data_IF_506170040276
#
_entry.id   IF_506170040276
#
_cell.length_a   1.000
_cell.length_b   1.000
_cell.length_c   1.000
_cell.angle_alpha   90.00
_cell.angle_beta   90.00
_cell.angle_gamma   90.00
#
_symmetry.space_group_name_H-M   'P 1'
#
loop_
_entity.id
_entity.type
_entity.pdbx_description
1 polymer ?
#
# COMPACT_ATOMS: atom_id res chain seq x y z
N UNK A 1 -2.80 1.22 -13.98
CA UNK A 1 -3.30 0.20 -12.35
C UNK A 1 -2.67 0.85 -11.23
N UNK A 2 -1.57 1.65 -10.91
CA UNK A 2 -0.77 2.57 -9.32
C UNK A 2 -2.18 3.61 -8.93
N UNK A 3 -3.57 4.21 -9.62
CA UNK A 3 -4.34 5.03 -9.07
C UNK A 3 -5.59 3.96 -7.91
N UNK A 4 -5.87 2.95 -8.57
CA UNK A 4 -6.47 1.55 -7.93
C UNK A 4 -5.63 1.63 -6.90
N UNK A 5 -4.04 1.06 -6.86
CA UNK A 5 -3.57 0.27 -6.02
C UNK A 5 -3.02 1.60 -4.46
N UNK A 6 -2.84 2.51 -4.92
CA UNK A 6 -2.20 3.96 -4.40
C UNK A 6 -3.24 4.15 -3.33
N UNK A 7 -5.22 3.97 -3.91
CA UNK A 7 -5.97 4.23 -3.37
C UNK A 7 -6.20 3.19 -2.34
N UNK A 8 -6.34 2.29 -3.11
CA UNK A 8 -7.26 1.09 -2.15
C UNK A 8 -5.93 0.89 -1.03
N UNK A 9 -4.89 1.06 -1.48
CA UNK A 9 -3.58 0.50 0.34
C UNK A 9 -3.42 1.43 0.94
N UNK A 10 -3.98 2.78 0.66
CA UNK A 10 -3.99 4.01 1.42
C UNK A 10 -5.14 3.82 2.68
N UNK A 11 -6.92 3.18 1.80
CA UNK A 11 -7.75 3.27 2.78
C UNK A 11 -7.22 2.11 3.71
N UNK A 12 -6.67 0.87 2.96
CA UNK A 12 -6.35 -0.33 3.94
C UNK A 12 -5.13 0.42 4.70
N UNK A 13 -4.04 0.67 5.01
CA UNK A 13 -3.39 1.18 6.07
C UNK A 13 -4.44 2.39 6.88
N UNK A 14 -4.55 3.21 6.59
CA UNK A 14 -5.76 4.22 7.70
C UNK A 14 -6.46 3.63 7.86
N UNK A 15 -7.20 2.45 7.58
CA UNK A 15 -8.79 1.72 8.34
C UNK A 15 -7.80 0.88 9.29
N UNK A 16 -6.54 0.39 9.11
CA UNK A 16 -6.01 0.05 10.72
C UNK A 16 -5.56 0.88 10.96
N UNK A 17 -4.75 1.84 10.91
CA UNK A 17 -4.82 2.93 12.11
C UNK A 17 -5.68 3.41 13.19
N UNK A 18 -6.74 3.65 11.82
CA UNK A 18 -8.26 4.37 12.69
C UNK A 18 -8.64 3.40 13.76
N UNK A 19 -8.55 1.84 13.41
CA UNK A 19 -8.82 1.08 14.68
C UNK A 19 -7.79 0.78 15.94
N UNK A 20 -6.62 1.04 15.30
CA UNK A 20 -5.56 1.46 16.52
C UNK A 20 -5.73 2.62 17.17
N UNK A 21 -6.68 3.26 16.81
CA UNK A 21 -6.71 5.20 17.83
C UNK A 21 -5.83 5.99 17.49
N UNK A 22 -5.49 6.03 16.40
CA UNK A 22 -3.94 6.96 16.22
C UNK A 22 -5.27 7.87 15.58
N UNK A 23 -4.40 9.56 15.70
CA UNK A 23 -4.87 10.55 15.44
C UNK A 23 -5.13 10.81 13.99
N UNK A 24 -5.83 11.45 13.49
CA UNK A 24 -6.10 11.84 11.89
C UNK A 24 -4.42 12.17 11.44
N UNK A 25 -3.68 12.87 12.02
CA UNK A 25 -2.01 12.57 11.65
C UNK A 25 -1.38 11.30 11.47
N UNK A 26 -1.53 10.59 12.54
CA UNK A 26 -1.03 9.38 12.31
C UNK A 26 -1.80 8.04 11.28
N UNK A 27 -3.08 8.47 11.51
CA UNK A 27 -3.96 7.63 10.71
C UNK A 27 -3.13 7.96 8.90
N UNK A 28 -3.18 9.53 8.50
CA UNK A 28 -2.72 10.01 7.56
C UNK A 28 -1.14 9.49 7.11
N UNK A 29 -0.66 9.28 8.06
CA UNK A 29 0.71 9.20 8.09
C UNK A 29 1.18 7.47 7.60
N UNK A 30 0.68 6.88 8.29
CA UNK A 30 0.05 5.17 7.63
C UNK A 30 -0.15 4.96 6.94
N UNK A 31 -1.37 5.36 5.92
CA UNK A 31 -2.10 5.71 4.73
C UNK A 31 -1.44 5.59 4.32
N UNK A 32 -0.53 6.96 3.68
CA UNK A 32 0.24 7.13 2.94
C UNK A 32 1.52 6.84 2.45
N UNK A 33 1.76 6.00 3.91
CA UNK A 33 2.83 5.15 3.61
C UNK A 33 2.89 4.07 3.50
N UNK A 34 1.84 3.30 3.64
CA UNK A 34 1.10 1.81 3.09
C UNK A 34 1.01 2.13 1.16
N UNK A 35 0.34 2.92 1.11
CA UNK A 35 0.06 3.37 -0.51
C UNK A 35 1.29 2.96 -1.51
N UNK A 36 2.60 4.30 -0.83
CA UNK A 36 3.99 4.79 -1.58
C UNK A 36 4.69 3.85 -1.00
N UNK A 37 4.97 3.26 0.06
CA UNK A 37 5.81 2.44 0.65
C UNK A 37 6.42 1.13 -0.45
N UNK A 38 5.43 0.53 -0.77
CA UNK A 38 5.75 -0.81 -1.82
C UNK A 38 6.37 -0.09 -3.26
N UNK A 39 5.94 0.89 -4.05
CA UNK A 39 6.30 1.84 -4.72
C UNK A 39 7.72 2.13 -4.81
N UNK A 40 7.69 3.06 -3.97
CA UNK A 40 9.09 3.25 -3.27
C UNK A 40 10.33 2.60 -2.83
N UNK A 41 10.10 1.58 -2.94
CA UNK A 41 10.81 0.58 -2.28
C UNK A 41 11.62 -0.33 -3.81
N UNK A 42 10.15 -0.15 -4.60
CA UNK A 42 10.50 -0.54 -5.78
C UNK A 42 11.43 0.01 -7.03
N UNK A 43 10.98 1.48 -6.38
CA UNK A 43 11.98 1.93 -7.92
C UNK A 43 13.26 2.45 -7.24
N UNK A 44 13.33 1.95 -5.29
CA UNK A 44 15.01 2.29 -5.35
C UNK A 44 15.98 0.74 -5.76
N UNK A 45 14.76 -0.33 -5.52
CA UNK A 45 15.47 -1.69 -6.00
C UNK A 45 15.52 -2.06 -8.06
N UNK A 46 14.99 -0.90 -8.40
CA UNK A 46 15.16 -0.34 -9.64
C UNK A 46 16.36 0.45 -9.96
N UNK A 47 17.07 1.15 -9.37
CA UNK A 47 17.75 2.25 -9.29
C UNK A 47 17.25 3.48 -9.71
N UNK A 48 15.85 3.72 -9.39
CA UNK A 48 15.09 5.20 -10.01
C UNK A 48 15.01 5.99 -9.04
N UNK A 49 14.76 6.81 -9.19
CA UNK A 49 14.37 7.71 -8.31
C UNK A 49 12.53 7.25 -8.15
N UNK A 50 12.22 7.60 -6.76
CA UNK A 50 10.87 7.31 -6.71
C UNK A 50 9.39 8.30 -7.31
N UNK A 51 9.05 7.67 -8.09
CA UNK A 51 7.59 8.62 -8.38
C UNK A 51 6.84 9.49 -7.28
N UNK A 52 6.88 8.91 -6.21
CA UNK A 52 6.13 9.63 -5.07
C UNK A 52 6.90 10.70 -5.00
N UNK A 53 7.99 10.83 -5.10
CA UNK A 53 8.90 12.32 -5.12
C UNK A 53 9.14 12.77 -6.09
N UNK A 54 8.40 12.92 -7.35
CA UNK A 54 8.73 13.28 -8.91
C UNK A 54 7.38 13.99 -8.85
N UNK A 55 5.70 12.96 -8.49
CA UNK A 55 4.32 13.18 -8.83
C UNK A 55 4.00 13.95 -7.74
N UNK A 56 3.38 14.71 -7.55
CA UNK A 56 2.24 15.10 -6.26
C UNK A 56 0.77 14.16 -6.89
N UNK A 57 0.57 13.90 -8.03
CA UNK A 57 -0.29 12.90 -8.08
C UNK A 57 -0.65 11.30 -6.96
N UNK A 58 0.09 10.87 -7.04
CA UNK A 58 0.84 9.69 -6.09
C UNK A 58 0.58 9.91 -5.14
N UNK A 59 0.94 11.22 -4.65
CA UNK A 59 0.71 11.77 -2.92
C UNK A 59 -1.16 11.91 -2.69
N UNK A 60 -1.46 12.79 -3.85
CA UNK A 60 -2.91 13.33 -3.92
C UNK A 60 -3.88 11.86 -3.62
N UNK A 61 -3.86 11.00 -4.74
CA UNK A 61 -4.41 9.29 -4.70
C UNK A 61 -4.85 8.60 -3.35
N UNK A 62 -3.09 8.79 -2.84
CA UNK A 62 -2.76 8.38 -1.03
C UNK A 62 -4.20 9.02 -0.19
N UNK A 63 -4.16 10.09 -0.22
CA UNK A 63 -5.07 11.43 0.26
C UNK A 63 -6.50 11.23 0.36
N UNK A 64 -6.56 10.79 -1.24
CA UNK A 64 -8.15 10.37 -1.36
C UNK A 64 -8.33 8.96 -0.88
N UNK A 65 -7.35 8.13 -0.82
CA UNK A 65 -7.76 6.50 0.09
C UNK A 65 -7.85 6.59 1.66
N UNK A 66 -7.08 7.43 2.25
CA UNK A 66 -6.73 8.37 3.32
C UNK A 66 -7.90 8.83 3.69
N UNK A 67 -8.97 9.54 3.05
CA UNK A 67 -10.21 10.76 3.54
C UNK A 67 -11.04 9.78 2.89
N UNK A 68 -11.01 8.68 2.06
CA UNK A 68 -11.93 7.43 1.77
C UNK A 68 -12.18 6.87 3.47
N UNK A 69 -11.37 6.06 4.24
CA UNK A 69 -10.84 5.47 5.19
C UNK A 69 -11.19 6.26 6.21
N UNK A 70 -11.12 7.22 6.57
CA UNK A 70 -11.22 8.17 7.55
C UNK A 70 -12.94 8.71 7.87
N UNK A 71 -13.35 8.59 6.39
CA UNK A 71 -14.95 8.73 6.54
C UNK A 71 -15.86 7.87 6.50
N UNK A 72 -15.36 6.49 5.91
CA UNK A 72 -16.33 5.14 5.96
C UNK A 72 -16.04 4.04 7.23
N UNK A 73 -14.86 4.53 7.47
CA UNK A 73 -13.85 3.20 8.78
C UNK A 73 -14.77 3.10 9.73
N UNK A 74 -16.22 4.12 10.50
CA UNK A 74 -16.65 4.26 11.19
C UNK A 74 -18.27 3.73 11.29
N UNK A 75 -18.34 3.49 9.97
CA UNK A 75 -19.25 3.12 9.61
C UNK A 75 -19.27 1.66 9.13
N UNK A 76 -18.37 0.92 9.05
CA UNK A 76 -17.00 -0.56 9.01
C UNK A 76 -17.45 -1.15 10.46
N UNK A 77 -18.84 -2.05 10.33
CA UNK A 77 -18.89 -3.28 11.37
C UNK A 77 -17.42 -3.87 11.33
N UNK A 78 -16.88 -4.55 12.57
CA UNK A 78 -15.19 -5.14 12.42
C UNK A 78 -14.46 -4.86 11.95
N UNK A 79 -13.97 -3.42 11.27
CA UNK A 79 -12.97 -2.59 11.00
C UNK A 79 -12.45 -3.09 10.33
N UNK A 80 -10.94 -3.23 9.98
CA UNK A 80 -9.87 -4.00 9.22
C UNK A 80 -10.68 -5.06 8.81
N UNK A 81 -10.91 -6.02 9.46
CA UNK A 81 -11.03 -7.23 9.56
C UNK A 81 -12.84 -6.99 8.13
N UNK A 82 -12.97 -6.11 8.06
CA UNK A 82 -14.38 -5.78 7.09
C UNK A 82 -14.28 -6.16 5.23
N UNK A 83 -15.02 -7.25 4.82
CA UNK A 83 -15.00 -7.62 3.90
C UNK A 83 -14.55 -6.45 2.36
N UNK A 84 -15.12 -5.16 2.80
CA UNK A 84 -14.56 -3.63 1.83
C UNK A 84 -13.11 -3.72 2.21
N UNK A 85 -12.63 -3.84 3.53
CA UNK A 85 -10.96 -3.43 3.62
C UNK A 85 -10.72 -4.77 3.00
N UNK A 86 -10.85 -5.86 3.09
CA UNK A 86 -10.00 -7.24 2.82
C UNK A 86 -9.86 -7.20 1.23
N UNK A 87 -11.03 -6.58 0.73
CA UNK A 87 -11.33 -6.90 -1.04
C UNK A 87 -10.44 -5.35 -1.59
N UNK A 88 -10.65 -4.42 -1.15
CA UNK A 88 -9.24 -3.45 -1.42
C UNK A 88 -7.94 -3.70 -1.05
N UNK A 89 -7.55 -4.76 -0.07
CA UNK A 89 -6.08 -4.93 0.27
C UNK A 89 -5.61 -6.15 -1.12
N UNK A 90 -6.60 -6.58 -1.59
CA UNK A 90 -7.00 -7.76 -2.53
C UNK A 90 -6.12 -7.43 -4.20
N UNK A 91 -7.04 -6.28 -4.04
CA UNK A 91 -6.80 -5.43 -5.09
C UNK A 91 -6.14 -4.59 -5.02
N UNK A 92 -5.28 -3.98 -4.25
CA UNK A 92 -4.01 -3.23 -4.38
C UNK A 92 -3.38 -4.35 -4.18
N UNK A 93 -3.25 -5.35 -3.62
CA UNK A 93 -1.98 -6.60 -4.22
C UNK A 93 -1.95 -6.57 -5.52
N UNK A 94 -2.68 -7.44 -5.86
CA UNK A 94 -3.08 -7.60 -7.11
C UNK A 94 -2.41 -6.03 -8.50
N UNK A 95 -2.94 -5.05 -8.12
CA UNK A 95 -2.48 -3.63 -8.55
C UNK A 95 -1.11 -3.50 -9.06
N UNK A 96 -0.39 -3.76 -7.30
CA UNK A 96 0.96 -4.02 -7.21
C UNK A 96 2.08 -4.77 -7.71
N UNK A 97 1.35 -5.86 -7.58
CA UNK A 97 2.08 -7.30 -8.15
C UNK A 97 2.35 -7.43 -9.58
N UNK A 98 1.13 -6.81 -9.98
CA UNK A 98 1.12 -6.99 -11.88
C UNK A 98 1.93 -5.05 -12.25
N UNK A 99 1.80 -4.23 -11.46
CA UNK A 99 2.70 -3.45 -11.55
C UNK A 99 4.55 -3.48 -11.64
N UNK A 100 4.73 -4.10 -10.42
CA UNK A 100 6.02 -4.13 -10.10
C UNK A 100 6.03 -5.76 -11.44
N UNK A 101 5.56 -6.39 -11.67
CA UNK A 101 6.06 -7.32 -12.53
C UNK A 101 5.89 -7.03 -13.91
N UNK A 102 5.35 -6.03 -14.65
CA UNK A 102 5.54 -5.17 -15.39
C UNK A 102 7.15 -4.32 -15.11
N UNK A 103 7.39 -3.56 -14.85
CA UNK A 103 8.26 -2.51 -14.68
C UNK A 103 9.93 -3.16 -14.36
N UNK A 104 9.25 -4.62 -13.57
CA UNK A 104 10.88 -5.25 -13.84
C UNK A 104 10.92 -6.22 -14.94
N UNK A 105 9.79 -6.50 -15.74
CA UNK A 105 10.07 -6.96 -17.40
C UNK A 105 10.85 -5.73 -17.82
N UNK A 106 9.99 -4.74 -18.05
CA UNK A 106 10.67 -3.30 -18.82
C UNK A 106 11.99 -3.49 -18.53
N UNK A 107 12.59 -2.98 -17.51
CA UNK A 107 13.86 -3.38 -17.14
C UNK A 107 14.85 -3.86 -17.41
N UNK A 108 14.31 -5.35 -18.12
CA UNK A 108 14.89 -6.23 -18.73
C UNK A 108 15.79 -7.16 -17.45
N UNK A 109 15.19 -7.52 -16.21
CA UNK A 109 14.85 -8.37 -15.70
C UNK A 109 14.99 -9.62 -15.56
N UNK A 110 15.55 -11.17 -15.58
CA UNK A 110 14.91 -12.25 -15.24
C UNK A 110 14.21 -12.72 -14.94
N UNK A 111 13.00 -13.48 -15.30
CA UNK A 111 12.51 -14.05 -14.68
C UNK A 111 11.95 -14.08 -12.83
N UNK A 112 13.26 -14.73 -12.35
CA UNK A 112 13.23 -15.03 -11.14
C UNK A 112 12.94 -13.64 -10.52
N UNK A 113 13.87 -12.70 -10.93
CA UNK A 113 13.78 -11.33 -10.09
C UNK A 113 13.09 -9.91 -10.68
N UNK A 114 12.25 -10.41 -11.93
CA UNK A 114 10.42 -10.08 -12.11
C UNK A 114 9.98 -10.32 -10.86
N UNK A 115 9.77 -11.98 -10.37
CA UNK A 115 8.74 -12.12 -9.58
C UNK A 115 8.97 -12.02 -8.10
N UNK A 116 10.43 -11.76 -7.71
CA UNK A 116 10.92 -11.27 -7.02
C UNK A 116 10.22 -9.75 -6.28
N UNK A 117 10.98 -9.22 -7.55
CA UNK A 117 10.86 -7.18 -7.55
C UNK A 117 9.01 -6.81 -7.50
N UNK A 118 7.98 -7.90 -7.90
CA UNK A 118 6.96 -7.67 -8.06
C UNK A 118 5.92 -8.40 -6.47
N UNK A 119 6.75 -9.06 -6.11
CA UNK A 119 6.24 -9.76 -4.81
C UNK A 119 6.50 -8.40 -3.29
N UNK A 120 8.04 -7.94 -3.79
CA UNK A 120 8.03 -7.37 -2.65
C UNK A 120 7.56 -5.34 -2.67
N UNK A 121 7.34 -5.30 -4.18
CA UNK A 121 6.14 -4.22 -4.28
C UNK A 121 5.01 -4.33 -3.78
N UNK A 122 3.86 -5.31 -3.85
CA UNK A 122 2.70 -5.58 -3.33
C UNK A 122 3.04 -5.79 -1.82
N UNK A 123 3.70 -6.75 -1.03
CA UNK A 123 4.12 -7.01 -0.03
C UNK A 123 4.63 -6.00 1.18
N UNK A 124 5.14 -4.97 0.59
CA UNK A 124 5.80 -3.84 1.15
C UNK A 124 5.16 -3.06 1.76
N UNK A 125 4.39 -2.12 1.23
CA UNK A 125 3.15 -1.35 1.62
C UNK A 125 2.28 -1.89 2.68
N UNK A 126 1.93 -3.25 2.44
CA UNK A 126 1.41 -3.82 3.73
C UNK A 126 2.20 -4.13 5.24
N UNK A 127 3.51 -4.62 5.32
CA UNK A 127 4.82 -4.72 5.65
C UNK A 127 4.91 -3.46 6.37
N UNK A 128 5.20 -2.46 5.81
CA UNK A 128 5.50 -0.89 6.16
C UNK A 128 4.30 -0.49 7.17
N UNK A 129 3.03 -0.85 7.33
CA UNK A 129 1.96 -0.28 7.65
C UNK A 129 1.42 -1.08 9.18
N UNK A 130 1.96 -2.16 9.02
CA UNK A 130 1.95 -3.32 10.26
C UNK A 130 3.27 -2.94 11.27
N UNK A 131 4.49 -2.64 10.76
CA UNK A 131 5.58 -1.94 11.20
C UNK A 131 5.23 -0.80 12.08
N UNK A 132 4.23 0.30 11.00
CA UNK A 132 4.00 1.66 11.89
C UNK A 132 3.55 1.49 12.87
N UNK A 133 2.42 0.20 12.67
CA UNK A 133 1.60 0.23 13.73
C UNK A 133 1.98 -1.00 15.43
N UNK A 134 3.30 -1.33 15.10
CA UNK A 134 3.69 -2.44 15.98
C UNK A 134 3.59 -3.36 15.87
N UNK A 135 2.84 -3.69 14.79
CA UNK A 135 2.62 -5.38 14.74
C UNK A 135 2.89 -6.40 13.74
N UNK A 136 3.11 -7.70 13.90
CA UNK A 136 3.79 -8.48 13.23
C UNK A 136 3.26 -8.20 11.96
N UNK A 137 4.03 -8.28 10.71
CA UNK A 137 3.50 -8.02 9.60
C UNK A 137 1.91 -9.25 9.15
N UNK A 138 1.60 -9.11 8.61
CA UNK A 138 0.27 -10.35 7.84
C UNK A 138 1.13 -11.98 7.56
N UNK A 139 1.95 -10.95 6.43
CA UNK A 139 2.59 -11.86 5.47
C UNK A 139 3.35 -12.70 6.22
N UNK A 140 3.62 -12.77 7.65
CA UNK A 140 4.68 -13.63 8.82
C UNK A 140 3.74 -14.20 9.45
N UNK A 141 2.51 -14.16 9.63
CA UNK A 141 1.61 -14.69 10.66
C UNK A 141 0.77 -16.29 9.32
N UNK A 142 0.83 -17.47 10.56
CA UNK A 142 0.38 -18.24 9.99
C UNK A 142 -1.56 -18.53 9.87
#
# INVERSE_FOLDING_TARGET
MNAIGLVGFAFVGAAKAVEERYDVFGVTVVGVMTALGGGTTRDLLLNRVPNSLQSPGEVALSLLGVTAAVLFVHFLDDGHQHPVVLTADAIGLAAFTTTGALLGHQAGLPVFAVVALATVNAAGGGAISDLLLGRTPFILRE
#
